data_IF_865838037792
#
_entry.id   IF_865838037792
#
_cell.length_a   1.000
_cell.length_b   1.000
_cell.length_c   1.000
_cell.angle_alpha   90.00
_cell.angle_beta   90.00
_cell.angle_gamma   90.00
#
_symmetry.space_group_name_H-M   'P 1'
#
loop_
_entity.id
_entity.type
_entity.pdbx_description
1 polymer ?
#
# COMPACT_ATOMS: atom_id res chain seq x y z
N UNK A 1 64.21 -47.25 48.90
CA UNK A 1 65.89 -45.90 49.56
C UNK A 1 67.12 -46.14 48.83
N UNK A 2 67.83 -45.49 48.03
CA UNK A 2 68.75 -45.59 47.74
C UNK A 2 69.85 -45.07 48.87
N UNK A 3 70.74 -46.23 48.35
CA UNK A 3 72.34 -45.63 49.66
C UNK A 3 73.00 -44.98 49.06
N UNK A 4 73.62 -43.53 49.93
CA UNK A 4 73.76 -42.18 49.77
C UNK A 4 75.96 -42.54 49.98
N UNK A 5 75.90 -43.20 48.47
CA UNK A 5 77.49 -43.03 48.23
C UNK A 5 77.91 -41.61 47.87
N UNK A 6 77.57 -40.53 48.91
CA UNK A 6 78.40 -39.21 48.22
C UNK A 6 80.14 -39.08 48.13
N UNK A 7 80.52 -39.07 47.63
CA UNK A 7 81.89 -38.50 47.35
C UNK A 7 82.67 -37.40 47.91
N UNK A 8 83.64 -37.69 49.02
CA UNK A 8 84.18 -36.68 49.53
C UNK A 8 85.28 -35.56 48.51
N UNK A 9 85.07 -34.25 48.71
CA UNK A 9 85.55 -33.09 47.97
C UNK A 9 87.38 -33.47 47.69
N UNK A 10 88.18 -33.18 46.76
CA UNK A 10 89.12 -33.93 46.35
C UNK A 10 90.18 -32.33 46.66
N UNK A 11 90.16 -31.33 47.73
CA UNK A 11 90.66 -30.21 48.37
C UNK A 11 91.87 -30.40 49.72
N UNK A 12 92.92 -30.21 49.71
CA UNK A 12 93.08 -30.55 50.95
C UNK A 12 92.93 -30.12 51.90
N UNK A 13 92.51 -31.02 53.21
CA UNK A 13 92.21 -30.83 54.08
C UNK A 13 90.37 -30.55 54.18
N UNK A 14 89.97 -31.06 53.36
CA UNK A 14 88.41 -30.97 52.77
C UNK A 14 87.76 -32.29 53.11
N UNK A 15 86.72 -32.35 54.05
CA UNK A 15 85.76 -33.79 54.32
C UNK A 15 84.44 -33.45 53.68
N UNK A 16 84.22 -31.91 53.29
CA UNK A 16 82.78 -32.05 52.47
C UNK A 16 82.54 -32.96 51.31
N UNK A 17 81.12 -33.45 51.84
CA UNK A 17 80.65 -34.16 50.59
C UNK A 17 80.63 -33.65 49.18
N UNK A 18 80.97 -33.93 47.98
CA UNK A 18 80.22 -33.55 46.40
C UNK A 18 79.00 -33.98 46.29
N UNK A 19 78.07 -32.91 45.75
CA UNK A 19 76.78 -32.98 45.43
C UNK A 19 76.77 -33.52 44.11
N UNK A 20 75.63 -34.58 43.46
CA UNK A 20 75.56 -35.01 42.60
C UNK A 20 74.43 -34.02 41.74
N UNK A 21 75.30 -33.82 40.20
CA UNK A 21 74.76 -32.97 39.42
C UNK A 21 73.57 -33.86 38.74
N UNK A 22 72.42 -33.15 38.14
CA UNK A 22 71.68 -34.08 37.37
C UNK A 22 71.47 -34.58 35.84
N UNK A 23 72.78 -33.96 35.53
CA UNK A 23 72.90 -33.81 33.70
C UNK A 23 73.54 -35.32 33.85
N UNK A 24 73.51 -36.01 32.56
CA UNK A 24 74.38 -36.74 32.11
C UNK A 24 75.95 -36.51 31.76
N UNK A 25 76.93 -37.00 32.82
CA UNK A 25 78.10 -36.71 32.68
C UNK A 25 78.86 -37.14 33.66
N UNK A 26 80.27 -37.16 34.16
CA UNK A 26 81.23 -37.57 35.12
C UNK A 26 80.58 -36.61 36.35
N UNK A 27 80.50 -37.20 37.54
CA UNK A 27 80.02 -36.15 38.41
C UNK A 27 81.30 -35.47 39.01
N UNK A 28 81.37 -33.77 39.68
CA UNK A 28 81.49 -32.98 40.17
C UNK A 28 82.95 -34.23 40.81
N UNK A 29 84.07 -32.83 41.45
CA UNK A 29 85.21 -33.29 41.97
C UNK A 29 85.79 -32.60 43.61
N UNK A 30 84.76 -31.40 43.33
CA UNK A 30 84.79 -30.45 44.56
C UNK A 30 83.32 -30.14 45.06
N UNK A 31 83.12 -29.80 45.81
CA UNK A 31 81.65 -29.60 46.91
C UNK A 31 81.73 -27.55 46.38
N UNK A 32 80.57 -27.18 46.03
CA UNK A 32 80.17 -26.14 45.99
C UNK A 32 80.77 -25.08 46.89
N UNK A 33 81.70 -24.90 47.52
CA UNK A 33 82.56 -23.82 47.94
C UNK A 33 83.38 -22.79 46.38
N UNK A 34 83.26 -21.68 46.35
CA UNK A 34 84.53 -21.36 45.21
C UNK A 34 85.60 -21.08 45.41
N UNK A 35 85.97 -21.91 46.47
CA UNK A 35 87.17 -21.76 46.48
C UNK A 35 87.83 -23.05 46.35
N UNK A 36 87.01 -24.51 46.14
CA UNK A 36 87.66 -25.77 45.94
C UNK A 36 87.95 -26.09 44.38
N UNK A 37 88.63 -25.34 43.86
CA UNK A 37 88.50 -25.60 42.01
C UNK A 37 90.12 -26.31 42.13
N UNK A 38 89.80 -26.80 41.24
CA UNK A 38 91.11 -27.82 40.64
C UNK A 38 92.46 -27.02 40.48
N UNK A 39 92.69 -25.86 39.86
CA UNK A 39 93.98 -24.91 40.37
C UNK A 39 93.69 -24.45 41.83
N UNK A 40 93.18 -24.14 42.94
CA UNK A 40 93.31 -23.82 43.65
C UNK A 40 94.17 -25.08 44.13
N UNK A 41 93.46 -26.07 44.13
CA UNK A 41 93.72 -27.19 44.95
C UNK A 41 95.17 -27.94 44.63
N UNK A 42 95.61 -27.43 43.50
CA UNK A 42 97.35 -27.83 43.00
C UNK A 42 97.95 -27.07 43.55
N UNK A 43 97.79 -25.64 43.49
CA UNK A 43 98.54 -24.47 44.28
C UNK A 43 98.44 -24.98 45.79
N UNK A 44 97.85 -25.58 46.37
CA UNK A 44 97.49 -25.66 47.67
C UNK A 44 98.24 -27.21 47.97
N UNK A 45 98.29 -27.81 47.22
CA UNK A 45 99.36 -28.74 47.37
C UNK A 45 100.97 -28.23 47.33
N UNK A 46 101.09 -27.76 45.62
CA UNK A 46 102.21 -26.74 45.63
C UNK A 46 102.94 -26.07 47.25
N UNK A 47 102.15 -25.23 47.93
CA UNK A 47 102.38 -24.89 49.05
C UNK A 47 102.68 -25.51 50.38
N UNK A 48 101.98 -27.04 50.25
CA UNK A 48 102.12 -27.75 51.70
C UNK A 48 102.98 -28.93 50.99
N UNK A 49 103.84 -28.98 49.25
CA UNK A 49 105.01 -29.29 49.16
C UNK A 49 106.48 -28.76 49.34
N UNK A 50 106.23 -27.39 48.93
CA UNK A 50 107.38 -26.26 49.51
C UNK A 50 107.62 -26.37 51.19
N UNK A 51 106.48 -26.62 51.70
CA UNK A 51 106.81 -26.14 53.53
C UNK A 51 107.37 -27.65 53.63
N UNK A 52 107.03 -28.91 52.94
CA UNK A 52 107.60 -29.84 53.67
C UNK A 52 109.22 -30.07 52.89
N UNK A 53 109.54 -29.73 52.13
CA UNK A 53 111.17 -29.55 51.38
C UNK A 53 111.17 -28.77 52.61
N UNK A 54 111.24 -27.61 52.51
CA UNK A 54 111.89 -26.83 53.35
C UNK A 54 112.02 -27.46 54.68
N UNK A 55 111.38 -28.13 55.49
CA UNK A 55 111.38 -29.29 56.53
C UNK A 55 112.37 -29.53 57.00
N UNK A 56 112.50 -30.65 55.31
CA UNK A 56 113.81 -31.34 55.38
C UNK A 56 115.08 -30.92 54.92
N UNK A 57 115.39 -29.80 54.25
CA UNK A 57 116.60 -28.35 54.31
C UNK A 57 116.68 -28.48 55.56
N UNK A 58 116.17 -27.92 56.20
CA UNK A 58 116.15 -27.46 57.47
C UNK A 58 116.74 -28.97 58.69
N UNK A 59 116.43 -30.06 58.56
CA UNK A 59 117.22 -31.00 59.72
C UNK A 59 118.49 -31.36 59.06
N UNK A 60 118.86 -31.16 57.09
CA UNK A 60 119.91 -31.94 56.47
C UNK A 60 121.35 -30.77 56.93
N UNK A 61 121.09 -29.44 56.92
CA UNK A 61 122.23 -28.40 57.52
C UNK A 61 122.65 -28.47 58.72
N UNK A 62 122.45 -29.53 59.44
CA UNK A 62 122.82 -29.94 61.15
C UNK A 62 123.78 -30.77 61.37
N UNK A 63 124.59 -31.67 60.19
CA UNK A 63 125.16 -33.14 60.74
C UNK A 63 126.46 -32.91 59.32
N UNK A 64 127.15 -31.98 58.75
CA UNK A 64 128.34 -32.28 58.26
C UNK A 64 129.64 -31.35 58.08
N UNK A 65 130.61 -31.24 59.15
CA UNK A 65 131.83 -30.47 59.26
C UNK A 65 133.12 -31.21 59.90
N UNK A 66 134.04 -31.66 59.17
CA UNK A 66 135.17 -31.94 59.71
C UNK A 66 136.75 -32.92 59.49
N UNK A 67 138.30 -32.05 59.38
CA UNK A 67 139.06 -32.49 59.41
C UNK A 67 139.54 -33.05 57.79
N UNK A 68 141.14 -32.91 57.15
CA UNK A 68 142.32 -33.69 58.26
C UNK A 68 143.40 -33.17 56.62
N UNK A 69 145.16 -33.62 57.44
CA UNK A 69 145.85 -33.24 56.37
C UNK A 69 147.45 -34.05 56.91
N UNK A 70 148.57 -33.20 56.47
CA UNK A 70 149.79 -34.42 56.00
C UNK A 70 151.29 -33.27 56.51
N UNK A 71 152.65 -34.13 56.71
CA UNK A 71 153.53 -34.32 55.78
C UNK A 71 154.80 -34.81 55.90
N UNK A 72 156.34 -35.20 55.10
CA UNK A 72 157.28 -36.10 55.08
C UNK A 72 158.37 -35.19 55.14
N UNK A 73 159.86 -35.94 55.33
CA UNK A 73 161.24 -35.42 54.48
C UNK A 73 162.09 -36.31 55.31
N UNK A 74 163.70 -35.85 54.91
CA UNK A 74 165.30 -35.80 55.85
C UNK A 74 166.40 -36.24 54.98
N UNK A 75 167.48 -35.80 54.83
CA UNK A 75 168.84 -36.24 54.36
C UNK A 75 170.30 -36.35 55.06
N UNK A 76 170.93 -36.46 53.85
CA UNK A 76 172.90 -35.95 54.15
C UNK A 76 173.98 -36.79 54.60
N UNK A 77 175.46 -36.84 55.10
CA UNK A 77 176.41 -37.20 54.34
C UNK A 77 177.30 -38.01 54.99
N UNK A 78 178.32 -39.03 54.67
CA UNK A 78 179.56 -38.76 53.58
C UNK A 78 179.89 -40.24 53.22
N UNK A 79 178.92 -40.86 52.11
CA UNK A 79 179.46 -42.06 51.18
C UNK A 79 178.98 -41.82 49.74
N UNK A 80 179.16 -40.83 49.71
CA UNK A 80 178.09 -39.82 48.54
C UNK A 80 178.75 -40.16 47.36
N UNK A 81 180.28 -41.25 46.83
CA UNK A 81 181.07 -40.93 46.03
C UNK A 81 180.90 -42.45 45.17
N UNK A 82 180.40 -43.09 46.49
CA UNK A 82 179.89 -44.52 45.81
C UNK A 82 178.51 -44.75 45.78
N UNK A 83 177.27 -44.15 46.62
CA UNK A 83 175.96 -44.28 46.03
C UNK A 83 175.72 -43.38 44.79
N UNK A 84 176.47 -42.40 44.94
CA UNK A 84 176.42 -41.97 42.94
C UNK A 84 176.76 -43.00 41.86
N UNK A 85 177.34 -43.86 41.93
CA UNK A 85 177.71 -44.42 41.09
C UNK A 85 175.96 -45.89 41.03
N UNK A 86 176.21 -46.21 41.88
CA UNK A 86 174.66 -47.10 42.40
C UNK A 86 173.66 -46.32 41.76
N UNK A 87 173.42 -45.35 42.62
CA UNK A 87 172.11 -44.00 41.67
C UNK A 87 171.98 -43.94 40.55
N UNK A 88 173.00 -43.51 39.93
CA UNK A 88 173.59 -43.13 38.50
C UNK A 88 172.70 -44.28 37.75
N UNK A 89 173.32 -45.70 38.03
CA UNK A 89 172.86 -47.08 37.46
C UNK A 89 171.39 -47.40 37.92
N UNK A 90 171.03 -46.96 38.83
CA UNK A 90 169.32 -47.38 39.53
C UNK A 90 169.18 -45.99 38.59
N UNK A 91 169.39 -44.87 38.13
CA UNK A 91 168.51 -44.43 37.19
C UNK A 91 168.50 -44.45 36.02
N UNK A 92 169.37 -45.15 35.50
CA UNK A 92 170.00 -45.41 34.19
C UNK A 92 168.76 -46.90 33.65
N UNK A 93 168.81 -47.97 34.81
CA UNK A 93 167.74 -48.66 34.63
C UNK A 93 166.02 -48.38 34.88
N UNK A 94 166.08 -47.33 35.65
CA UNK A 94 165.14 -47.14 35.84
C UNK A 94 164.20 -45.89 34.53
N UNK A 95 165.29 -45.38 33.78
CA UNK A 95 165.16 -44.47 32.96
C UNK A 95 165.06 -45.69 31.23
N UNK A 96 165.72 -46.56 31.31
CA UNK A 96 165.50 -47.87 30.45
C UNK A 96 164.38 -48.85 30.67
N UNK A 97 163.69 -48.79 31.58
CA UNK A 97 162.38 -49.22 32.08
C UNK A 97 161.44 -48.25 31.60
N UNK A 98 161.37 -46.95 31.86
CA UNK A 98 160.73 -45.98 31.28
C UNK A 98 160.98 -45.89 30.19
N UNK A 99 161.97 -45.85 29.56
CA UNK A 99 161.85 -46.15 27.92
C UNK A 99 161.12 -46.80 27.43
N UNK A 100 161.63 -48.09 28.32
CA UNK A 100 160.81 -49.57 27.89
C UNK A 100 159.32 -49.84 27.61
N UNK A 101 158.24 -48.59 28.73
CA UNK A 101 157.27 -48.39 28.87
C UNK A 101 156.59 -47.59 27.76
N UNK A 102 157.65 -46.27 27.39
CA UNK A 102 157.31 -45.76 26.10
C UNK A 102 157.41 -46.07 25.23
N UNK A 103 158.15 -47.40 24.70
CA UNK A 103 158.17 -47.74 23.43
C UNK A 103 157.75 -48.39 23.69
N UNK A 104 157.27 -49.31 24.56
CA UNK A 104 155.83 -50.56 25.09
C UNK A 104 154.60 -50.23 24.41
N UNK A 105 154.53 -48.66 24.89
CA UNK A 105 152.75 -47.85 24.84
C UNK A 105 153.22 -47.58 23.54
N UNK A 106 154.09 -47.09 22.98
CA UNK A 106 153.88 -46.55 21.73
C UNK A 106 154.44 -47.91 20.23
N UNK A 107 154.69 -48.83 20.75
CA UNK A 107 154.69 -49.57 20.02
C UNK A 107 153.37 -50.72 19.93
N UNK A 108 152.39 -50.77 20.77
CA UNK A 108 150.88 -50.56 21.11
C UNK A 108 150.13 -50.17 20.40
N UNK A 109 150.24 -48.68 20.52
CA UNK A 109 149.50 -47.49 19.89
C UNK A 109 150.18 -47.73 18.36
N UNK A 110 151.14 -47.91 18.35
CA UNK A 110 151.62 -48.31 16.29
C UNK A 110 150.95 -49.29 16.27
N UNK A 111 150.94 -50.63 16.60
CA UNK A 111 150.20 -51.77 16.93
C UNK A 111 148.57 -52.04 16.10
N UNK A 112 147.72 -50.98 16.78
CA UNK A 112 146.69 -50.61 16.99
C UNK A 112 146.31 -49.53 15.39
N UNK A 113 147.49 -49.17 15.17
CA UNK A 113 147.38 -47.92 13.70
C UNK A 113 147.85 -48.76 12.55
N UNK A 114 148.42 -49.70 13.39
CA UNK A 114 148.63 -50.88 12.00
C UNK A 114 148.54 -51.81 11.83
N UNK A 115 147.46 -51.86 12.83
CA UNK A 115 146.28 -53.33 12.82
C UNK A 115 145.29 -53.53 11.77
N UNK A 116 145.08 -53.62 10.47
CA UNK A 116 144.06 -53.72 9.68
C UNK A 116 143.05 -54.58 9.73
N UNK A 117 142.66 -55.01 11.13
CA UNK A 117 141.62 -55.91 11.38
C UNK A 117 140.93 -54.66 12.34
N UNK A 118 141.68 -54.12 13.46
CA UNK A 118 141.28 -52.59 13.84
C UNK A 118 140.57 -51.68 13.06
N UNK A 119 141.35 -51.36 12.12
CA UNK A 119 140.72 -50.43 10.60
C UNK A 119 139.48 -50.66 10.28
N UNK A 120 139.46 -52.17 9.45
CA UNK A 120 138.53 -52.79 8.99
C UNK A 120 137.54 -52.85 9.79
N UNK A 121 137.61 -53.29 11.10
CA UNK A 121 136.46 -53.23 12.31
C UNK A 121 135.42 -51.79 12.02
N UNK A 122 136.64 -50.54 12.49
CA UNK A 122 135.77 -49.54 12.54
C UNK A 122 135.11 -48.76 11.22
N UNK A 123 136.01 -49.18 10.09
CA UNK A 123 135.28 -48.82 8.82
C UNK A 123 134.02 -49.89 8.44
N UNK A 124 133.88 -50.92 8.88
CA UNK A 124 132.69 -51.97 8.78
C UNK A 124 131.19 -51.05 9.97
N UNK A 125 131.84 -51.02 10.91
CA UNK A 125 130.84 -50.19 12.41
C UNK A 125 130.41 -48.78 11.62
N UNK A 126 131.13 -48.29 10.85
CA UNK A 126 130.96 -46.70 10.66
C UNK A 126 130.06 -47.46 9.17
N UNK A 127 129.77 -48.01 8.20
CA UNK A 127 129.27 -48.31 6.95
C UNK A 127 128.06 -49.06 7.89
N UNK A 128 127.62 -49.78 8.93
CA UNK A 128 126.41 -50.32 8.86
C UNK A 128 125.83 -48.92 10.01
N UNK A 129 126.31 -47.81 10.82
CA UNK A 129 125.75 -46.82 11.18
C UNK A 129 125.52 -46.04 10.13
N UNK A 130 126.40 -45.91 8.69
CA UNK A 130 125.70 -44.96 7.66
C UNK A 130 124.40 -45.61 7.09
N UNK A 131 124.65 -46.94 7.14
CA UNK A 131 123.71 -47.56 6.71
C UNK A 131 122.16 -47.58 7.26
N UNK A 132 122.21 -47.82 8.33
CA UNK A 132 121.27 -47.51 9.16
C UNK A 132 120.71 -45.93 9.33
N UNK A 133 121.42 -45.11 9.70
CA UNK A 133 121.47 -43.48 9.41
C UNK A 133 120.87 -43.59 7.77
N UNK A 134 121.00 -44.01 6.91
CA UNK A 134 120.39 -43.93 5.10
C UNK A 134 119.20 -45.13 5.43
N UNK A 135 118.99 -45.93 6.56
CA UNK A 135 117.57 -46.87 6.26
C UNK A 135 116.36 -45.81 6.84
N UNK A 136 116.99 -44.91 8.31
CA UNK A 136 116.34 -44.24 9.31
C UNK A 136 115.79 -43.32 8.42
N UNK A 137 116.71 -42.65 7.87
CA UNK A 137 116.05 -41.02 6.67
C UNK A 137 115.27 -41.27 6.14
N UNK A 138 115.19 -42.85 5.05
CA UNK A 138 115.00 -42.77 4.02
C UNK A 138 113.31 -43.21 4.65
N UNK A 139 113.23 -44.15 5.68
CA UNK A 139 111.87 -44.46 6.50
C UNK A 139 111.26 -43.03 6.51
N UNK A 140 111.77 -42.00 7.56
CA UNK A 140 111.26 -41.11 7.59
C UNK A 140 110.70 -40.41 6.58
N UNK A 141 111.39 -40.17 5.61
CA UNK A 141 111.11 -39.58 4.49
C UNK A 141 109.88 -40.14 3.73
N UNK A 142 109.48 -41.32 3.38
CA UNK A 142 108.67 -42.72 2.96
C UNK A 142 107.26 -42.05 3.92
N UNK A 143 107.25 -42.36 5.60
CA UNK A 143 106.02 -41.42 6.25
C UNK A 143 105.68 -40.32 6.22
N UNK A 144 106.69 -39.44 5.51
CA UNK A 144 106.60 -38.04 5.21
C UNK A 144 105.65 -38.08 4.06
N UNK A 145 105.70 -38.71 3.11
CA UNK A 145 105.38 -38.70 1.85
C UNK A 145 104.05 -39.33 1.76
N UNK A 146 103.91 -40.47 2.58
CA UNK A 146 102.70 -41.24 3.01
C UNK A 146 101.39 -39.94 3.90
N UNK A 147 101.81 -39.79 5.13
CA UNK A 147 101.18 -38.87 5.22
C UNK A 147 100.92 -37.31 4.60
N UNK A 148 102.09 -36.82 3.64
CA UNK A 148 101.49 -36.00 2.72
C UNK A 148 100.19 -36.41 1.43
N UNK A 149 100.19 -37.81 0.99
CA UNK A 149 99.35 -38.38 0.19
C UNK A 149 98.14 -38.67 0.96
N UNK A 150 97.93 -38.82 2.22
CA UNK A 150 96.97 -38.70 2.87
C UNK A 150 96.16 -37.72 3.18
N UNK A 151 96.86 -36.73 3.40
CA UNK A 151 96.52 -35.19 3.90
C UNK A 151 95.93 -34.87 2.05
N UNK A 152 96.86 -34.93 1.68
CA UNK A 152 96.41 -34.57 -0.29
C UNK A 152 95.16 -35.49 -0.83
N UNK A 153 94.71 -36.86 0.25
CA UNK A 153 93.43 -37.48 -0.49
C UNK A 153 92.44 -36.57 0.79
N UNK A 154 92.73 -36.77 2.10
CA UNK A 154 91.55 -36.26 2.98
C UNK A 154 91.03 -34.57 1.96
N UNK A 155 92.33 -34.06 1.99
CA UNK A 155 91.80 -32.53 1.13
C UNK A 155 90.37 -32.85 0.07
N UNK A 156 90.93 -33.48 -0.89
CA UNK A 156 90.07 -33.76 -2.06
C UNK A 156 88.90 -34.54 -1.66
N UNK A 157 88.93 -35.11 -1.11
CA UNK A 157 87.69 -35.96 -0.59
C UNK A 157 86.59 -34.75 0.20
N UNK A 158 87.60 -33.26 1.10
CA UNK A 158 86.68 -32.69 1.72
C UNK A 158 85.97 -31.78 0.73
N UNK A 159 87.18 -31.72 -0.07
CA UNK A 159 87.23 -30.40 -1.86
C UNK A 159 85.47 -31.10 -2.41
N UNK A 160 85.75 -32.30 -2.43
CA UNK A 160 84.40 -33.25 -3.09
C UNK A 160 83.03 -32.90 -3.00
N UNK A 161 83.46 -33.69 -1.24
CA UNK A 161 82.22 -33.56 -0.41
C UNK A 161 81.52 -31.65 -0.07
N UNK A 162 82.16 -30.94 -0.41
CA UNK A 162 81.55 -29.80 -0.35
C UNK A 162 81.39 -29.28 -1.65
N UNK A 163 81.88 -29.56 -2.50
CA UNK A 163 80.96 -29.13 -4.04
C UNK A 163 79.80 -30.18 -4.10
N UNK A 164 80.00 -31.22 -3.45
CA UNK A 164 78.60 -32.13 -3.74
C UNK A 164 77.38 -31.26 -2.92
N UNK A 165 77.47 -30.83 -1.49
CA UNK A 165 77.25 -30.20 -1.06
C UNK A 165 76.42 -29.37 -0.97
N UNK A 166 77.48 -27.98 -1.85
CA UNK A 166 76.78 -27.27 -2.76
C UNK A 166 75.87 -27.05 -3.84
N UNK A 167 76.30 -28.43 -4.53
CA UNK A 167 75.19 -28.41 -5.73
C UNK A 167 73.92 -28.82 -5.28
N UNK A 168 73.73 -30.11 -4.08
CA UNK A 168 72.52 -30.50 -3.44
C UNK A 168 72.16 -28.87 -2.26
N UNK A 169 72.88 -28.06 -1.95
CA UNK A 169 71.78 -26.76 -1.61
C UNK A 169 71.34 -26.05 -3.05
N UNK A 170 72.46 -25.97 -3.86
CA UNK A 170 71.44 -24.98 -5.15
C UNK A 170 70.32 -25.98 -5.89
N UNK A 171 70.34 -27.09 -5.76
CA UNK A 171 69.14 -28.17 -6.43
C UNK A 171 68.26 -27.90 -5.36
N UNK A 172 68.08 -27.43 -4.33
CA UNK A 172 67.26 -27.85 -3.02
C UNK A 172 66.25 -25.75 -3.40
N UNK A 173 67.40 -25.16 -3.17
CA UNK A 173 67.21 -23.99 -3.31
C UNK A 173 66.16 -23.65 -5.07
N UNK A 174 66.67 -24.16 -6.09
CA UNK A 174 65.63 -24.45 -7.09
C UNK A 174 64.31 -24.89 -6.84
N UNK A 175 64.49 -25.88 -6.26
CA UNK A 175 62.98 -26.86 -6.24
C UNK A 175 62.10 -25.82 -5.01
N UNK A 176 62.22 -25.10 -4.03
CA UNK A 176 62.09 -24.18 -3.09
C UNK A 176 61.69 -22.86 -4.26
N UNK A 177 62.51 -22.71 -5.08
CA UNK A 177 61.97 -21.15 -5.57
C UNK A 177 60.55 -22.00 -6.61
N UNK A 178 60.55 -22.97 -7.31
CA UNK A 178 59.35 -23.75 -8.20
C UNK A 178 58.58 -23.92 -7.40
N UNK A 179 58.71 -24.51 -5.87
CA UNK A 179 57.67 -24.66 -5.42
C UNK A 179 56.80 -23.31 -5.12
N UNK A 180 57.44 -22.39 -4.79
CA UNK A 180 56.79 -20.85 -4.48
C UNK A 180 56.01 -20.96 -5.77
N UNK A 181 56.85 -20.36 -6.47
CA UNK A 181 56.18 -19.89 -7.89
C UNK A 181 55.19 -20.91 -8.01
N UNK A 182 54.97 -21.75 -8.36
CA UNK A 182 53.93 -22.97 -8.13
C UNK A 182 52.72 -22.54 -7.43
N UNK A 183 53.15 -22.38 -6.16
CA UNK A 183 52.02 -22.08 -4.87
C UNK A 183 51.64 -20.44 -5.61
N UNK A 184 52.50 -19.30 -5.81
CA UNK A 184 51.92 -17.89 -5.97
C UNK A 184 50.99 -18.08 -7.52
N UNK A 185 51.26 -19.03 -8.63
CA UNK A 185 50.40 -19.10 -9.36
C UNK A 185 49.17 -19.43 -9.13
N UNK A 186 48.77 -20.78 -8.73
CA UNK A 186 47.94 -21.24 -8.11
C UNK A 186 47.37 -20.82 -7.05
N UNK A 187 47.35 -19.55 -6.47
CA UNK A 187 46.79 -18.31 -5.12
C UNK A 187 46.36 -17.15 -6.43
N UNK A 188 47.03 -16.94 -7.14
CA UNK A 188 46.39 -16.18 -8.06
C UNK A 188 45.26 -16.41 -8.93
N UNK A 189 45.79 -17.62 -9.43
CA UNK A 189 44.43 -18.29 -9.95
C UNK A 189 43.17 -17.98 -8.97
N UNK A 190 43.58 -19.19 -8.13
CA UNK A 190 42.26 -18.96 -7.05
C UNK A 190 41.51 -17.90 -6.79
N UNK A 191 42.67 -16.52 -6.30
CA UNK A 191 41.63 -15.13 -6.18
C UNK A 191 40.90 -14.34 -7.57
N UNK A 192 41.62 -14.54 -9.04
CA UNK A 192 40.95 -14.49 -10.10
C UNK A 192 39.35 -15.05 -9.89
N UNK A 193 39.73 -16.62 -9.95
CA UNK A 193 38.51 -17.31 -9.87
C UNK A 193 37.19 -16.76 -9.31
N UNK A 194 38.06 -16.62 -7.55
CA UNK A 194 36.94 -15.88 -6.62
C UNK A 194 36.65 -14.41 -7.02
N UNK A 195 37.19 -13.36 -7.75
CA UNK A 195 36.75 -12.55 -8.07
C UNK A 195 35.38 -12.37 -9.38
N UNK A 196 35.68 -13.30 -10.22
CA UNK A 196 35.07 -13.88 -11.19
C UNK A 196 33.48 -14.40 -10.73
N UNK A 197 33.56 -15.45 -10.04
CA UNK A 197 32.35 -15.88 -9.10
C UNK A 197 31.98 -14.52 -8.36
N UNK A 198 32.36 -13.34 -8.15
CA UNK A 198 31.67 -12.19 -7.20
C UNK A 198 30.79 -11.44 -8.12
N UNK A 199 31.85 -11.41 -9.20
CA UNK A 199 31.47 -10.72 -10.45
C UNK A 199 29.95 -10.89 -10.92
N UNK A 200 30.21 -12.32 -11.41
CA UNK A 200 28.67 -13.05 -11.75
C UNK A 200 28.13 -13.33 -10.74
N UNK A 201 27.99 -13.54 -9.40
CA UNK A 201 26.95 -13.12 -8.49
C UNK A 201 26.36 -11.47 -8.47
N UNK A 202 27.14 -10.65 -8.27
CA UNK A 202 26.64 -9.34 -8.46
C UNK A 202 26.13 -9.03 -9.78
N UNK A 203 26.67 -9.62 -11.09
CA UNK A 203 25.49 -9.18 -12.17
C UNK A 203 24.19 -10.50 -12.45
N UNK A 204 24.45 -11.26 -11.53
CA UNK A 204 22.66 -12.35 -11.34
C UNK A 204 22.10 -11.67 -10.37
N UNK A 205 22.69 -10.97 -8.99
CA UNK A 205 21.75 -10.49 -8.19
C UNK A 205 20.88 -8.81 -8.89
N UNK A 206 21.93 -8.26 -9.51
CA UNK A 206 21.63 -6.93 -10.50
C UNK A 206 20.51 -7.38 -11.70
N UNK A 207 20.41 -8.25 -12.24
CA UNK A 207 19.81 -8.91 -13.27
C UNK A 207 18.05 -9.17 -12.40
N UNK A 208 17.95 -10.05 -11.47
CA UNK A 208 17.20 -10.28 -10.57
C UNK A 208 16.42 -9.31 -9.88
N UNK A 209 17.03 -8.46 -9.85
CA UNK A 209 16.66 -6.91 -9.31
C UNK A 209 15.70 -6.52 -10.31
N UNK A 210 16.59 -5.84 -11.55
CA UNK A 210 15.79 -5.48 -12.62
C UNK A 210 14.60 -6.16 -12.70
N UNK A 211 14.35 -7.74 -12.94
CA UNK A 211 13.50 -8.30 -13.46
C UNK A 211 12.15 -7.93 -12.71
N UNK A 212 12.68 -7.93 -11.18
CA UNK A 212 11.71 -8.15 -9.91
C UNK A 212 11.07 -6.75 -10.01
N UNK A 213 11.77 -5.74 -10.54
CA UNK A 213 10.87 -4.26 -10.65
C UNK A 213 10.36 -4.20 -11.77
N UNK A 214 10.59 -4.82 -12.93
CA UNK A 214 10.03 -4.96 -14.18
C UNK A 214 8.66 -5.43 -14.11
N UNK A 215 9.00 -6.91 -13.23
CA UNK A 215 7.43 -7.55 -12.61
C UNK A 215 6.64 -6.66 -12.26
N UNK A 216 7.17 -5.91 -11.08
CA UNK A 216 5.97 -5.34 -10.36
C UNK A 216 5.53 -4.11 -11.25
N UNK A 217 6.47 -3.48 -12.10
CA UNK A 217 5.84 -2.44 -12.72
C UNK A 217 4.67 -2.51 -13.49
N UNK A 218 5.30 -4.37 -14.21
CA UNK A 218 4.38 -4.43 -15.08
C UNK A 218 2.61 -4.74 -14.32
N UNK A 219 3.07 -5.36 -13.35
CA UNK A 219 1.94 -5.73 -12.23
C UNK A 219 1.04 -4.54 -12.00
N UNK A 220 1.75 -3.23 -11.46
CA UNK A 220 0.69 -2.10 -11.15
C UNK A 220 0.21 -1.64 -12.30
N UNK A 221 0.73 -1.62 -14.06
CA UNK A 221 -0.09 -1.23 -14.80
C UNK A 221 -0.95 -2.23 -15.35
N UNK A 222 -1.27 -3.72 -14.86
CA UNK A 222 -2.22 -4.52 -15.33
C UNK A 222 -3.34 -3.67 -14.36
N UNK A 223 -2.76 -3.60 -12.87
CA UNK A 223 -3.71 -3.43 -12.21
C UNK A 223 -4.80 -1.95 -12.19
N UNK A 224 -3.65 -0.85 -12.57
CA UNK A 224 -4.51 0.11 -13.24
C UNK A 224 -5.14 0.09 -14.14
N UNK A 225 -4.64 -0.57 -15.43
CA UNK A 225 -5.81 -0.74 -16.48
C UNK A 225 -6.72 -1.57 -16.56
N UNK A 226 -7.19 -2.39 -15.66
CA UNK A 226 -8.12 -3.40 -15.09
C UNK A 226 -8.90 -2.05 -14.25
N UNK A 227 -8.42 -1.00 -12.96
CA UNK A 227 -9.57 -1.02 -12.70
C UNK A 227 -9.96 0.41 -13.70
N UNK A 228 -9.36 1.06 -13.91
CA UNK A 228 -9.51 2.54 -15.29
C UNK A 228 -10.65 1.40 -16.70
N UNK A 229 -10.94 0.14 -16.67
CA UNK A 229 -11.64 -0.73 -17.42
C UNK A 229 -13.11 -0.74 -16.52
N UNK A 230 -12.81 -1.46 -15.62
CA UNK A 230 -13.58 -1.27 -14.39
C UNK A 230 -14.61 -0.47 -14.28
N UNK A 231 -14.04 1.21 -14.00
CA UNK A 231 -14.43 2.32 -13.60
C UNK A 231 -15.27 2.82 -15.32
N UNK A 232 -14.92 2.44 -16.55
CA UNK A 232 -15.24 2.76 -17.67
C UNK A 232 -16.59 1.78 -18.20
N UNK A 233 -16.65 0.51 -17.68
CA UNK A 233 -17.77 -0.03 -18.01
C UNK A 233 -18.99 -0.10 -17.04
N UNK A 234 -18.77 0.32 -15.62
CA UNK A 234 -19.79 1.19 -14.82
C UNK A 234 -20.18 2.19 -14.81
N UNK A 235 -19.22 3.14 -15.40
CA UNK A 235 -19.86 4.39 -16.29
C UNK A 235 -21.22 4.05 -17.42
N UNK A 236 -20.64 3.05 -18.26
CA UNK A 236 -21.34 2.88 -19.53
C UNK A 236 -22.59 2.04 -18.94
N UNK A 237 -22.77 1.18 -17.82
CA UNK A 237 -23.78 0.58 -17.43
C UNK A 237 -24.59 1.79 -16.90
N UNK A 238 -24.14 2.47 -15.84
CA UNK A 238 -24.80 4.13 -15.08
C UNK A 238 -25.37 4.76 -16.12
N UNK A 239 -24.74 4.55 -17.60
CA UNK A 239 -25.52 5.50 -18.44
C UNK A 239 -26.69 4.96 -19.14
N UNK A 240 -26.15 3.79 -19.94
CA UNK A 240 -26.87 2.40 -20.11
C UNK A 240 -28.33 2.55 -19.51
N UNK A 241 -28.35 2.02 -17.91
CA UNK A 241 -29.75 2.32 -17.23
C UNK A 241 -30.11 3.60 -16.90
N UNK A 242 -29.46 5.01 -17.33
CA UNK A 242 -30.58 6.23 -17.01
C UNK A 242 -30.95 6.39 -18.49
N UNK A 243 -30.39 6.28 -19.75
CA UNK A 243 -31.16 5.74 -21.27
C UNK A 243 -32.90 4.90 -20.80
N UNK A 244 -32.41 3.49 -20.60
CA UNK A 244 -33.15 2.73 -20.58
C UNK A 244 -34.42 3.71 -19.51
N UNK A 245 -34.10 3.52 -17.89
CA UNK A 245 -35.10 4.44 -17.31
C UNK A 245 -35.90 5.62 -18.39
N UNK A 246 -35.06 6.32 -18.87
CA UNK A 246 -35.92 7.49 -19.32
C UNK A 246 -36.13 7.19 -20.96
N UNK A 247 -36.11 5.97 -21.45
CA UNK A 247 -37.07 5.12 -22.28
C UNK A 247 -38.49 4.94 -21.67
N UNK A 248 -38.34 4.21 -20.79
CA UNK A 248 -39.17 3.68 -19.74
C UNK A 248 -40.43 5.04 -19.67
N UNK A 249 -40.18 5.90 -18.70
CA UNK A 249 -40.62 7.39 -18.16
C UNK A 249 -41.39 7.71 -19.30
N UNK A 250 -40.45 7.73 -20.48
CA UNK A 250 -41.35 8.58 -21.80
C UNK A 250 -42.52 7.35 -22.67
N UNK A 251 -42.16 6.41 -22.62
CA UNK A 251 -42.95 4.98 -23.24
C UNK A 251 -44.23 5.03 -22.07
N UNK A 252 -44.10 5.05 -20.87
CA UNK A 252 -45.39 5.18 -19.59
C UNK A 252 -45.99 6.95 -20.08
N UNK A 253 -45.53 8.19 -20.43
CA UNK A 253 -45.71 9.17 -20.56
C UNK A 253 -47.19 8.97 -22.00
N UNK A 254 -46.50 8.44 -23.23
CA UNK A 254 -46.91 8.28 -24.52
C UNK A 254 -47.74 7.93 -24.24
N UNK A 255 -48.10 6.22 -23.53
CA UNK A 255 -49.05 5.19 -23.19
C UNK A 255 -50.69 5.94 -22.56
N UNK A 256 -49.97 6.39 -21.43
CA UNK A 256 -51.00 7.52 -20.50
C UNK A 256 -51.72 8.43 -21.94
N UNK A 257 -50.85 9.67 -22.29
CA UNK A 257 -51.69 10.39 -22.90
C UNK A 257 -51.94 9.75 -24.65
N UNK A 258 -51.63 8.29 -24.72
CA UNK A 258 -52.53 7.82 -25.66
C UNK A 258 -53.80 7.40 -24.89
N UNK A 259 -54.04 6.87 -24.15
CA UNK A 259 -55.31 6.40 -23.21
C UNK A 259 -55.95 7.40 -23.16
N UNK A 260 -55.29 8.74 -22.87
CA UNK A 260 -56.64 10.10 -22.58
C UNK A 260 -57.30 10.27 -23.56
N UNK A 261 -55.84 10.27 -24.61
CA UNK A 261 -56.55 10.49 -26.08
C UNK A 261 -57.79 9.56 -26.64
N UNK A 262 -57.58 8.70 -26.20
CA UNK A 262 -58.82 6.93 -26.62
C UNK A 262 -59.86 7.56 -25.37
N UNK A 263 -60.04 7.66 -24.51
CA UNK A 263 -60.91 8.62 -23.53
C UNK A 263 -61.85 9.73 -24.29
N UNK A 264 -61.14 10.25 -24.14
CA UNK A 264 -61.41 12.15 -24.75
C UNK A 264 -62.39 11.72 -26.35
N UNK A 265 -61.96 10.59 -27.14
CA UNK A 265 -62.59 9.96 -28.34
C UNK A 265 -64.06 9.41 -27.77
N UNK A 266 -64.01 8.54 -27.01
CA UNK A 266 -65.04 7.23 -26.57
C UNK A 266 -65.68 8.48 -26.14
N UNK A 267 -65.46 9.42 -24.84
CA UNK A 267 -66.30 10.29 -24.61
C UNK A 267 -67.29 10.87 -25.62
N UNK A 268 -66.25 11.66 -26.70
CA UNK A 268 -67.29 12.34 -27.14
C UNK A 268 -68.34 11.96 -28.09
N UNK A 269 -67.68 10.68 -29.16
CA UNK A 269 -68.65 10.05 -29.57
C UNK A 269 -69.82 9.61 -29.06
N UNK A 270 -69.93 8.77 -27.60
CA UNK A 270 -70.89 8.98 -26.54
C UNK A 270 -71.99 11.02 -26.80
N UNK A 271 -71.13 11.46 -26.28
CA UNK A 271 -71.72 12.50 -26.38
C UNK A 271 -72.39 13.00 -27.65
N UNK A 272 -71.83 12.50 -28.77
CA UNK A 272 -72.17 12.77 -30.23
C UNK A 272 -73.37 12.25 -29.90
N UNK A 273 -73.40 10.53 -30.15
CA UNK A 273 -74.46 9.22 -29.69
C UNK A 273 -75.48 9.95 -29.24
N UNK A 274 -75.29 10.42 -28.02
CA UNK A 274 -75.99 10.83 -26.73
C UNK A 274 -77.22 12.40 -27.59
N UNK A 275 -76.04 13.44 -28.31
CA UNK A 275 -76.95 14.45 -29.11
C UNK A 275 -77.65 13.80 -29.86
N UNK A 276 -77.53 13.00 -30.91
CA UNK A 276 -78.59 12.42 -32.00
C UNK A 276 -79.46 11.84 -31.70
N UNK A 277 -79.24 10.73 -30.27
CA UNK A 277 -80.45 10.43 -29.69
C UNK A 277 -81.20 11.28 -29.15
N UNK A 278 -80.80 12.61 -28.70
CA UNK A 278 -81.62 13.90 -28.28
C UNK A 278 -82.50 14.37 -29.99
N UNK A 279 -81.51 14.48 -30.51
CA UNK A 279 -82.18 15.75 -30.99
C UNK A 279 -83.82 14.43 -31.92
N UNK A 280 -83.13 13.74 -32.19
CA UNK A 280 -84.36 12.27 -32.57
C UNK A 280 -85.65 12.40 -31.42
N UNK A 281 -85.21 12.45 -30.58
CA UNK A 281 -86.22 12.25 -29.34
C UNK A 281 -86.76 13.84 -29.38
N UNK A 282 -86.49 14.44 -29.79
CA UNK A 282 -87.16 16.08 -30.16
C UNK A 282 -88.03 16.37 -30.99
N UNK A 283 -87.44 15.59 -32.41
CA UNK A 283 -87.90 15.57 -33.75
C UNK A 283 -89.05 14.52 -33.81
N UNK A 284 -89.15 13.37 -32.96
CA UNK A 284 -90.35 12.51 -33.06
C UNK A 284 -91.32 13.59 -31.64
N UNK A 285 -91.22 13.93 -30.34
CA UNK A 285 -91.42 14.75 -30.06
C UNK A 285 -92.62 15.95 -30.68
N UNK A 286 -91.57 16.98 -31.01
CA UNK A 286 -92.40 17.56 -32.12
C UNK A 286 -93.06 16.98 -33.09
N UNK A 287 -93.20 16.11 -33.85
CA UNK A 287 -93.71 15.27 -34.74
C UNK A 287 -95.26 15.04 -33.83
N UNK A 288 -95.39 14.35 -32.79
CA UNK A 288 -96.10 14.08 -31.88
C UNK A 288 -96.77 15.70 -31.70
N UNK A 289 -96.57 16.62 -31.35
CA UNK A 289 -96.88 17.64 -30.98
C UNK A 289 -97.75 18.26 -32.56
N UNK A 290 -97.13 18.06 -33.50
CA UNK A 290 -97.97 18.94 -35.01
C UNK A 290 -98.96 17.74 -34.87
N UNK A 291 -98.95 16.70 -35.00
CA UNK A 291 -99.90 15.76 -34.94
C UNK A 291 -101.30 16.21 -34.23
N UNK A 292 -101.09 16.33 -32.97
CA UNK A 292 -102.11 16.89 -31.53
C UNK A 292 -102.82 17.98 -31.87
N UNK A 293 -101.43 19.16 -32.55
CA UNK A 293 -101.96 20.35 -32.55
C UNK A 293 -102.91 20.74 -34.68
N UNK A 294 -102.95 19.34 -35.23
CA UNK A 294 -103.41 18.88 -36.47
C UNK A 294 -105.17 18.47 -36.17
N UNK A 295 -105.02 17.28 -34.72
CA UNK A 295 -106.18 17.08 -34.47
C UNK A 295 -106.62 18.01 -33.78
N UNK A 296 -106.35 19.44 -33.36
CA UNK A 296 -106.69 20.04 -32.81
C UNK A 296 -107.74 20.97 -33.69
N UNK A 297 -107.28 20.97 -34.40
CA UNK A 297 -107.49 22.25 -35.64
C UNK A 297 -108.35 22.07 -36.57
N UNK A 298 -108.65 20.34 -36.47
CA UNK A 298 -109.64 19.60 -37.51
C UNK A 298 -110.77 19.54 -36.49
N UNK A 299 -109.96 19.38 -35.12
CA UNK A 299 -111.78 19.76 -34.11
C UNK A 299 -112.04 21.02 -34.33
N UNK A 300 -111.51 21.74 -34.16
CA UNK A 300 -112.06 23.66 -34.39
C UNK A 300 -112.23 23.66 -35.10
N UNK A 301 -112.22 23.66 -36.46
CA UNK A 301 -112.54 23.46 -37.56
C UNK A 301 -114.05 23.11 -37.85
N UNK A 302 -114.50 21.90 -37.20
CA UNK A 302 -115.82 20.65 -37.22
C UNK A 302 -116.23 21.67 -35.78
N UNK A 303 -116.06 22.56 -35.14
CA UNK A 303 -116.86 23.16 -33.73
C UNK A 303 -117.11 24.39 -34.30
N UNK A 304 -116.09 25.49 -35.30
CA UNK A 304 -116.45 26.34 -35.88
C UNK A 304 -117.65 26.50 -37.02
N UNK A 305 -117.60 24.74 -37.95
CA UNK A 305 -118.54 24.91 -38.94
C UNK A 305 -119.85 24.43 -37.75
N UNK A 306 -119.85 23.89 -37.11
CA UNK A 306 -121.28 23.62 -36.25
C UNK A 306 -121.51 25.01 -35.68
N UNK A 307 -120.56 25.73 -34.80
CA UNK A 307 -121.04 27.66 -34.65
C UNK A 307 -121.77 28.05 -36.03
N UNK A 308 -121.03 27.77 -37.22
CA UNK A 308 -121.37 28.73 -38.48
C UNK A 308 -123.36 28.20 -38.46
N UNK A 309 -123.26 26.80 -38.72
CA UNK A 309 -124.63 26.51 -38.79
C UNK A 309 -125.61 26.94 -37.67
N UNK A 310 -125.26 26.86 -36.56
CA UNK A 310 -125.98 27.74 -35.43
C UNK A 310 -127.02 28.58 -35.71
N UNK A 311 -125.62 29.75 -36.50
CA UNK A 311 -125.45 31.20 -36.13
C UNK A 311 -126.77 31.25 -37.32
N UNK A 312 -126.31 30.29 -38.45
CA UNK A 312 -127.16 30.33 -39.83
C UNK A 312 -129.19 30.10 -39.44
N UNK A 313 -129.01 28.88 -38.57
CA UNK A 313 -130.04 28.37 -38.36
C UNK A 313 -130.99 29.83 -37.37
N UNK A 314 -130.04 30.53 -36.24
CA UNK A 314 -130.77 31.48 -35.44
C UNK A 314 -130.97 32.81 -36.59
N UNK A 315 -130.04 32.97 -37.51
CA UNK A 315 -130.70 34.27 -38.40
C UNK A 315 -131.96 33.57 -38.81
N UNK A 316 -132.13 32.20 -39.50
CA UNK A 316 -133.70 32.27 -40.52
C UNK A 316 -134.21 32.61 -39.22
N UNK A 317 -134.45 31.68 -37.80
CA UNK A 317 -135.08 31.86 -37.38
C UNK A 317 -135.97 33.74 -36.76
N UNK A 318 -134.28 34.18 -36.45
CA UNK A 318 -135.30 35.24 -36.64
C UNK A 318 -135.42 36.28 -37.81
N UNK A 319 -135.10 35.68 -38.92
CA UNK A 319 -135.58 36.35 -40.09
C UNK A 319 -137.35 35.81 -40.42
N UNK A 320 -137.44 34.89 -40.05
CA UNK A 320 -138.74 34.00 -39.98
C UNK A 320 -139.59 35.04 -39.37
N UNK A 321 -139.49 35.13 -37.97
CA UNK A 321 -139.93 35.75 -36.61
C UNK A 321 -140.09 37.12 -36.87
N UNK A 322 -139.13 38.38 -37.88
CA UNK A 322 -139.45 39.09 -38.13
C UNK A 322 -140.23 39.63 -39.51
N UNK A 323 -140.53 38.83 -39.91
CA UNK A 323 -140.96 38.70 -41.35
C UNK A 323 -142.49 38.37 -41.18
N UNK A 324 -142.90 37.37 -39.83
CA UNK A 324 -144.26 37.45 -38.69
C UNK A 324 -144.63 38.18 -38.12
N UNK A 325 -143.64 39.38 -37.90
CA UNK A 325 -144.29 40.33 -36.49
C UNK A 325 -144.12 41.66 -37.98
N UNK A 326 -143.57 41.69 -38.74
CA UNK A 326 -144.01 42.66 -39.93
C UNK A 326 -145.41 42.58 -40.43
N UNK A 327 -145.62 41.33 -40.94
CA UNK A 327 -146.76 41.00 -40.84
C UNK A 327 -148.31 41.22 -40.35
N UNK A 328 -147.41 41.05 -38.99
CA UNK A 328 -148.86 41.37 -37.70
C UNK A 328 -148.91 43.02 -37.18
N UNK A 329 -147.87 43.52 -37.14
CA UNK A 329 -147.56 45.20 -37.73
C UNK A 329 -148.36 45.72 -38.73
N UNK A 330 -148.66 45.39 -40.39
CA UNK A 330 -149.38 45.67 -41.58
C UNK A 330 -150.86 45.14 -40.61
N UNK A 331 -151.07 44.29 -40.07
CA UNK A 331 -152.48 43.84 -39.22
C UNK A 331 -152.89 45.10 -38.63
N UNK A 332 -152.16 45.31 -38.07
CA UNK A 332 -152.76 46.57 -36.52
C UNK A 332 -152.59 47.70 -37.13
N UNK A 333 -151.98 47.79 -38.26
CA UNK A 333 -152.10 49.34 -39.09
C UNK A 333 -153.18 49.15 -40.28
N UNK A 334 -153.46 48.41 -40.74
CA UNK A 334 -154.74 48.23 -41.77
C UNK A 334 -155.88 47.91 -40.43
N UNK A 335 -156.33 47.48 -39.43
CA UNK A 335 -156.78 47.44 -38.28
C UNK A 335 -157.50 48.83 -37.78
N UNK A 336 -156.08 49.65 -37.24
CA UNK A 336 -155.70 51.21 -37.20
C UNK A 336 -156.40 51.85 -37.97
N UNK A 337 -155.95 51.55 -39.39
CA UNK A 337 -156.93 52.74 -40.37
C UNK A 337 -158.19 52.30 -40.49
N UNK A 338 -158.83 51.23 -40.62
CA UNK A 338 -160.46 50.70 -40.34
C UNK A 338 -160.60 51.59 -39.10
N UNK A 339 -160.13 51.59 -38.02
CA UNK A 339 -160.60 52.16 -36.86
C UNK A 339 -160.55 53.39 -36.80
N UNK A 340 -159.93 53.95 -36.97
CA UNK A 340 -159.75 55.72 -37.60
C UNK A 340 -160.90 56.38 -38.42
N UNK A 341 -160.89 55.15 -39.84
CA UNK A 341 -161.91 55.75 -40.78
C UNK A 341 -163.32 55.92 -39.70
N UNK A 342 -163.52 54.51 -39.50
CA UNK A 342 -164.92 54.65 -38.71
C UNK A 342 -164.82 55.72 -37.33
N UNK A 343 -163.95 56.47 -36.58
CA UNK A 343 -164.07 57.36 -35.62
C UNK A 343 -164.25 58.09 -36.41
N UNK A 344 -163.78 59.01 -37.65
CA UNK A 344 -164.38 59.66 -38.63
C UNK A 344 -165.44 59.83 -39.07
N UNK A 345 -166.04 59.08 -39.37
CA UNK A 345 -167.30 58.73 -40.00
C UNK A 345 -168.44 58.93 -38.61
N UNK A 346 -168.02 58.33 -37.42
CA UNK A 346 -169.06 58.67 -36.50
C UNK A 346 -168.97 60.01 -35.98
N UNK A 347 -167.85 60.81 -36.02
CA UNK A 347 -167.55 62.16 -35.74
C UNK A 347 -168.08 62.99 -36.63
N UNK A 348 -168.49 62.68 -38.39
CA UNK A 348 -169.39 63.60 -39.42
C UNK A 348 -170.72 63.13 -38.85
N UNK A 349 -171.14 61.88 -38.71
CA UNK A 349 -172.39 61.50 -38.07
C UNK A 349 -172.88 62.56 -36.76
N UNK A 350 -172.05 62.93 -35.70
CA UNK A 350 -172.15 63.27 -34.69
C UNK A 350 -172.06 64.69 -34.59
N UNK A 351 -171.17 65.31 -35.67
CA UNK A 351 -171.34 66.42 -36.24
C UNK A 351 -172.80 67.13 -36.76
N UNK A 352 -173.22 66.09 -37.71
CA UNK A 352 -174.45 66.18 -38.26
C UNK A 352 -176.00 65.91 -37.18
N UNK A 353 -175.47 65.56 -36.43
CA UNK A 353 -176.97 65.34 -35.57
C UNK A 353 -176.85 66.25 -34.93
N UNK A 354 -175.56 66.97 -34.34
CA UNK A 354 -175.60 67.85 -33.35
C UNK A 354 -175.85 69.52 -34.09
N UNK A 355 -175.58 69.64 -35.50
CA UNK A 355 -176.33 70.35 -36.36
C UNK A 355 -177.85 70.63 -36.11
N UNK A 356 -178.54 69.68 -36.56
CA UNK A 356 -179.89 69.36 -36.46
C UNK A 356 -180.20 69.53 -35.05
N UNK A 357 -179.90 69.32 -34.22
CA UNK A 357 -180.07 69.29 -32.42
C UNK A 357 -179.59 70.92 -32.38
N UNK A 358 -179.05 71.74 -32.90
CA UNK A 358 -179.37 73.24 -32.70
C UNK A 358 -180.06 73.33 -33.35
N UNK A 359 -180.52 73.04 -34.59
CA UNK A 359 -181.20 73.70 -35.95
C UNK A 359 -182.65 73.63 -34.85
N UNK A 360 -183.04 72.14 -34.33
CA UNK A 360 -184.37 71.97 -33.85
C UNK A 360 -184.42 72.60 -32.41
N UNK A 361 -183.15 72.83 -31.60
CA UNK A 361 -183.32 73.66 -30.80
C UNK A 361 -183.91 75.35 -30.38
N UNK A 362 -182.88 76.12 -31.57
CA UNK A 362 -183.18 77.36 -32.14
C UNK A 362 -184.31 77.40 -32.65
N UNK A 363 -185.52 76.75 -33.33
CA UNK A 363 -186.62 76.28 -33.61
C UNK A 363 -187.70 76.48 -32.54
N UNK A 364 -187.43 75.63 -31.32
CA UNK A 364 -188.30 75.48 -30.09
C UNK A 364 -188.09 76.75 -29.15
N UNK A 365 -186.96 77.63 -29.03
CA UNK A 365 -186.73 78.51 -28.31
C UNK A 365 -187.35 79.76 -29.01
N UNK A 366 -187.14 79.87 -30.30
CA UNK A 366 -188.05 81.46 -30.71
C UNK A 366 -189.50 80.70 -30.35
N UNK A 367 -190.44 80.07 -30.63
CA UNK A 367 -191.49 79.50 -30.09
C UNK A 367 -192.17 79.74 -28.59
N UNK A 368 -190.70 79.47 -27.98
CA UNK A 368 -190.89 79.67 -26.30
C UNK A 368 -190.99 81.28 -25.81
N UNK A 369 -190.65 81.88 -26.45
CA UNK A 369 -190.31 83.25 -26.92
C UNK A 369 -191.34 84.14 -26.96
N UNK A 370 -192.23 83.74 -28.01
CA UNK A 370 -193.08 84.06 -28.63
C UNK A 370 -194.26 83.50 -27.43
N UNK A 371 -194.57 82.40 -27.01
CA UNK A 371 -195.28 82.09 -25.69
C UNK A 371 -194.99 82.43 -24.59
N UNK A 372 -193.91 83.26 -24.01
CA UNK A 372 -193.37 84.08 -22.98
C UNK A 372 -194.26 85.39 -22.88
N UNK A 373 -193.90 86.31 -24.30
CA UNK A 373 -194.17 87.43 -24.60
C UNK A 373 -195.94 87.83 -24.40
N UNK A 374 -196.56 86.53 -25.49
CA UNK A 374 -198.11 86.31 -25.33
C UNK A 374 -198.70 86.47 -23.71
N UNK A 375 -197.49 85.65 -22.65
CA UNK A 375 -198.52 85.45 -20.93
C UNK A 375 -197.76 86.88 -20.87
N UNK A 376 -196.58 87.60 -20.73
CA UNK A 376 -196.78 88.81 -20.33
C UNK A 376 -197.81 89.74 -20.60
N UNK A 377 -197.97 90.07 -21.94
CA UNK A 377 -199.02 90.44 -22.57
C UNK A 377 -200.37 90.27 -21.52
N UNK A 378 -201.07 89.24 -21.15
CA UNK A 378 -201.70 88.96 -20.16
C UNK A 378 -201.92 88.82 -18.26
N UNK A 379 -200.76 88.70 -17.89
CA UNK A 379 -199.99 88.72 -16.22
C UNK A 379 -200.45 90.87 -16.58
N UNK A 380 -200.01 91.88 -17.07
CA UNK A 380 -200.45 93.22 -17.08
C UNK A 380 -201.77 93.54 -17.20
N UNK A 381 -202.18 93.02 -17.98
CA UNK A 381 -203.65 92.71 -18.33
C UNK A 381 -204.43 92.40 -16.85
N UNK A 382 -204.51 91.40 -16.42
CA UNK A 382 -204.67 90.72 -14.90
C UNK A 382 -204.33 91.79 -13.54
N UNK A 383 -203.26 92.04 -13.66
CA UNK A 383 -202.87 92.88 -12.82
C UNK A 383 -203.69 94.46 -12.88
N UNK A 384 -203.63 94.95 -13.50
CA UNK A 384 -204.88 96.27 -13.71
C UNK A 384 -206.06 95.69 -13.95
N UNK A 385 -206.95 94.85 -13.40
CA UNK A 385 -208.21 94.27 -12.58
C UNK A 385 -208.14 93.94 -11.51
N UNK A 386 -207.17 93.33 -10.99
CA UNK A 386 -206.99 93.38 -9.55
C UNK A 386 -206.65 94.81 -8.54
N UNK A 387 -206.27 95.56 -9.34
CA UNK A 387 -206.08 96.92 -8.41
C UNK A 387 -207.55 97.58 -7.87
N UNK A 388 -208.10 97.70 -9.32
CA UNK A 388 -209.73 97.86 -9.25
C UNK A 388 -210.64 97.13 -7.82
N UNK A 389 -210.35 95.70 -7.79
CA UNK A 389 -211.07 94.66 -6.79
C UNK A 389 -210.82 94.97 -5.65
N UNK A 390 -209.59 95.62 -5.39
CA UNK A 390 -209.13 96.30 -4.09
C UNK A 390 -209.87 97.15 -3.76
N UNK A 391 -209.91 98.14 -4.54
CA UNK A 391 -210.91 99.71 -3.66
C UNK A 391 -211.75 99.02 -3.16
N UNK A 392 -213.31 98.68 -3.33
CA UNK A 392 -214.59 98.59 -3.27
C UNK A 392 -214.58 97.92 -1.88
N UNK A 393 -213.51 96.73 -1.61
CA UNK A 393 -214.09 95.69 -0.20
C UNK A 393 -213.68 96.45 0.87
N UNK A 394 -212.88 97.61 1.32
CA UNK A 394 -212.43 97.75 2.50
C UNK A 394 -213.05 98.88 3.00
N UNK A 395 -214.01 99.03 2.02
CA UNK A 395 -215.08 100.35 2.63
C UNK A 395 -216.13 99.94 3.99
N UNK A 396 -216.54 98.65 3.41
CA UNK A 396 -217.34 97.53 4.33
C UNK A 396 -217.37 97.88 5.69
N UNK A 397 -215.80 97.31 6.24
CA UNK A 397 -215.50 97.03 7.48
C UNK A 397 -215.97 98.37 8.75
N UNK A 398 -216.44 99.54 8.53
CA UNK A 398 -216.19 100.74 9.09
C UNK A 398 -217.94 100.86 9.78
N UNK A 399 -218.54 99.99 9.96
CA UNK A 399 -219.79 99.71 10.74
C UNK A 399 -220.43 98.58 11.74
N UNK A 400 -219.56 97.90 12.12
CA UNK A 400 -220.28 97.63 13.75
C UNK A 400 -219.60 97.40 14.80
N UNK A 401 -218.84 98.40 15.52
CA UNK A 401 -218.79 98.90 16.68
C UNK A 401 -217.79 100.35 16.60
#
# INVERSE_FOLDING_TARGET
>A
MASSDSSTCIFPGCTRPVPRGSSPGRPPQYCDLPEHTRWRAWKERQRLAQEAENAEEAVRSEQEEGTAAKPAQGAEPVTAARLRADDLLTRFAVQAEQLGATLDSATRAFATMSDPAAAEAQVEAARLAAARQVSEADSARLEAENRRREAEAARRSAEEATAAAVSAAQDAERMAEEALSRRDAAEAERDKQTELARTAIAERDAAVAEANSGLAAAEHRIAETTERARAELERERAEAARILERARTEAERLRTEAAEQSRRRDEAELAERGALARAERAEEQAARDAQVLAEERTRFGAELERAHQRLESDRAAAEAERARLTAELDRLTADRERLTAELDAQRRNAELTLAEAREAAAARLSVAEEARDRALERADRAESELERAGGDRAQAVAKSS
#
